data_IF_391721173320
#
_entry.id   IF_391721173320
#
_cell.length_a   1.000
_cell.length_b   1.000
_cell.length_c   1.000
_cell.angle_alpha   90.00
_cell.angle_beta   90.00
_cell.angle_gamma   90.00
#
_symmetry.space_group_name_H-M   'P 1'
#
loop_
_entity.id
_entity.type
_entity.pdbx_description
1 polymer ?
#
# COMPACT_ATOMS: atom_id res chain seq x y z
N UNK A 1 -24.27 -26.20 25.96
CA UNK A 1 -23.08 -26.38 25.40
C UNK A 1 -22.65 -26.70 23.66
N UNK A 2 -23.96 -26.52 22.82
CA UNK A 2 -24.22 -26.48 21.53
C UNK A 2 -23.64 -24.83 21.04
N UNK A 3 -23.78 -23.32 21.53
CA UNK A 3 -23.63 -22.75 21.09
C UNK A 3 -21.97 -22.29 21.20
N UNK A 4 -21.41 -22.30 22.17
CA UNK A 4 -19.94 -22.64 22.33
C UNK A 4 -19.12 -23.64 21.23
N UNK A 5 -19.87 -24.84 21.13
CA UNK A 5 -19.04 -25.60 20.40
C UNK A 5 -19.34 -25.06 19.01
N UNK A 6 -20.27 -24.47 18.18
CA UNK A 6 -20.66 -23.96 17.10
C UNK A 6 -19.38 -22.57 16.73
N UNK A 7 -19.57 -22.03 17.80
CA UNK A 7 -18.33 -21.16 17.98
C UNK A 7 -16.82 -21.50 17.29
N UNK A 8 -16.55 -22.54 18.28
CA UNK A 8 -15.52 -23.30 17.88
C UNK A 8 -15.06 -23.82 16.83
N UNK A 9 -16.30 -24.24 15.97
CA UNK A 9 -15.85 -25.01 14.58
C UNK A 9 -16.18 -23.70 13.65
N UNK A 10 -16.66 -22.60 13.66
CA UNK A 10 -16.70 -21.53 12.56
C UNK A 10 -15.60 -20.81 12.47
N UNK A 11 -14.58 -20.86 14.14
CA UNK A 11 -13.70 -20.25 14.14
C UNK A 11 -11.85 -21.45 13.42
N UNK A 12 -12.81 -22.33 13.75
CA UNK A 12 -11.56 -23.24 12.98
C UNK A 12 -11.57 -23.90 11.95
N UNK A 13 -13.01 -23.39 11.36
CA UNK A 13 -13.66 -23.51 9.56
C UNK A 13 -12.76 -21.98 9.21
N UNK A 14 -12.80 -21.05 9.82
CA UNK A 14 -12.53 -19.81 9.06
C UNK A 14 -10.74 -19.71 8.99
N UNK A 15 -10.04 -20.42 9.95
CA UNK A 15 -8.67 -20.47 10.06
C UNK A 15 -8.23 -21.00 9.14
N UNK A 16 -9.23 -22.62 8.69
CA UNK A 16 -8.39 -23.22 7.32
C UNK A 16 -8.52 -22.85 5.78
N UNK A 17 -9.48 -22.08 6.21
CA UNK A 17 -9.90 -21.47 4.68
C UNK A 17 -9.24 -20.23 4.84
N UNK A 18 -8.20 -19.34 5.54
CA UNK A 18 -7.70 -18.45 5.13
C UNK A 18 -6.24 -18.99 4.82
N UNK A 19 -5.78 -20.00 5.88
CA UNK A 19 -4.41 -20.79 6.13
C UNK A 19 -4.32 -20.89 4.38
N UNK A 20 -5.65 -21.86 3.67
CA UNK A 20 -5.12 -22.48 2.30
C UNK A 20 -5.27 -21.61 1.36
N UNK A 21 -6.20 -20.66 1.24
CA UNK A 21 -6.19 -19.06 0.23
C UNK A 21 -4.60 -17.88 0.39
N UNK A 22 -4.03 -18.65 1.39
CA UNK A 22 -2.87 -17.75 1.74
C UNK A 22 -1.50 -18.91 1.59
N UNK A 23 -1.96 -20.39 1.12
CA UNK A 23 -1.08 -21.18 1.09
C UNK A 23 -0.88 -21.51 -0.79
N UNK A 24 -1.92 -21.21 -1.33
CA UNK A 24 -2.58 -20.97 -2.41
C UNK A 24 -2.04 -19.60 -3.85
N UNK A 25 -1.95 -18.71 -2.68
CA UNK A 25 -1.76 -17.30 -2.87
C UNK A 25 0.11 -17.29 -3.23
N UNK A 26 0.87 -18.08 -2.39
CA UNK A 26 2.46 -18.04 -1.71
C UNK A 26 3.05 -18.99 -2.86
N UNK A 27 2.16 -20.32 -2.88
CA UNK A 27 2.99 -21.19 -3.64
C UNK A 27 2.99 -20.72 -5.21
N UNK A 28 1.82 -19.56 -5.89
CA UNK A 28 2.88 -19.51 -7.10
C UNK A 28 4.07 -19.14 -7.47
N UNK A 29 4.19 -18.28 -6.24
CA UNK A 29 5.47 -17.90 -6.39
C UNK A 29 6.89 -18.55 -6.33
N UNK A 30 6.34 -19.89 -5.43
CA UNK A 30 7.98 -20.91 -5.63
C UNK A 30 7.42 -22.00 -6.76
N UNK A 31 7.05 -21.88 -7.58
CA UNK A 31 6.96 -22.70 -8.94
C UNK A 31 7.74 -21.56 -10.28
N UNK A 32 8.47 -20.92 -9.60
CA UNK A 32 9.16 -20.51 -10.54
C UNK A 32 10.57 -21.74 -10.51
N UNK A 33 11.40 -22.08 -11.51
CA UNK A 33 12.27 -22.67 -11.08
C UNK A 33 13.40 -21.57 -10.71
N UNK A 34 14.12 -22.42 -10.03
CA UNK A 34 15.33 -21.44 -8.90
C UNK A 34 16.10 -21.64 -10.31
N UNK A 35 16.44 -20.70 -11.31
CA UNK A 35 17.50 -20.33 -11.82
C UNK A 35 18.58 -19.09 -11.61
N UNK A 36 19.44 -19.45 -11.05
CA UNK A 36 20.68 -18.92 -10.02
C UNK A 36 21.23 -17.54 -10.43
N UNK A 37 21.17 -16.27 -10.31
CA UNK A 37 21.30 -15.00 -10.62
C UNK A 37 22.62 -15.02 -10.87
N UNK A 38 23.43 -15.26 -12.16
CA UNK A 38 24.56 -15.20 -12.67
C UNK A 38 24.22 -13.99 -13.26
N UNK A 39 25.07 -12.90 -12.69
CA UNK A 39 24.83 -11.43 -13.70
C UNK A 39 25.41 -11.33 -15.04
N UNK A 40 24.25 -11.48 -16.09
CA UNK A 40 24.60 -10.61 -17.41
C UNK A 40 23.68 -9.75 -17.73
N UNK A 41 23.96 -9.25 -18.75
CA UNK A 41 23.33 -7.85 -19.50
C UNK A 41 22.39 -8.02 -20.86
N UNK A 42 21.28 -7.22 -20.95
CA UNK A 42 21.46 -7.50 -22.33
C UNK A 42 19.73 -7.59 -22.37
N UNK A 43 18.93 -7.02 -22.92
CA UNK A 43 17.64 -6.86 -23.63
C UNK A 43 16.29 -7.81 -23.26
N UNK A 44 15.13 -7.66 -22.46
CA UNK A 44 13.93 -7.90 -22.84
C UNK A 44 13.72 -7.49 -24.06
N UNK A 45 13.34 -8.40 -24.45
CA UNK A 45 12.22 -8.17 -25.91
C UNK A 45 11.71 -9.16 -25.44
N UNK A 46 10.25 -8.90 -25.87
CA UNK A 46 9.33 -10.20 -25.17
C UNK A 46 8.00 -10.02 -23.88
N UNK A 47 7.03 -9.35 -24.81
CA UNK A 47 5.52 -9.72 -25.05
C UNK A 47 4.92 -10.18 -23.55
N UNK A 48 4.49 -9.12 -22.93
CA UNK A 48 3.05 -9.04 -21.85
C UNK A 48 2.16 -7.96 -21.27
N UNK A 49 1.93 -7.93 -22.78
CA UNK A 49 1.25 -6.39 -22.52
C UNK A 49 -0.19 -6.75 -22.21
N UNK A 50 -0.13 -6.47 -20.83
CA UNK A 50 -1.70 -7.40 -19.53
C UNK A 50 -2.37 -5.53 -19.44
N UNK A 51 -1.33 -4.56 -19.95
CA UNK A 51 -1.87 -2.65 -19.41
C UNK A 51 -1.43 -2.68 -20.88
N UNK A 52 -2.81 -1.78 -21.22
CA UNK A 52 -3.26 -0.92 -22.23
C UNK A 52 -1.80 -0.07 -22.63
N UNK A 53 -2.02 0.45 -23.93
CA UNK A 53 -0.92 1.55 -24.55
C UNK A 53 -0.53 2.48 -23.36
N UNK A 54 0.70 3.00 -23.81
CA UNK A 54 1.64 3.94 -22.78
C UNK A 54 0.98 5.26 -23.32
N UNK A 55 -0.38 5.42 -22.57
CA UNK A 55 -0.65 7.28 -23.26
C UNK A 55 0.52 7.79 -21.61
N UNK A 56 1.58 8.08 -22.52
CA UNK A 56 2.62 8.70 -21.65
C UNK A 56 2.69 9.04 -20.11
N UNK A 57 2.91 8.13 -19.30
CA UNK A 57 2.92 8.30 -18.35
C UNK A 57 3.75 9.06 -17.79
N UNK A 58 3.01 10.28 -17.08
CA UNK A 58 4.11 11.21 -16.68
C UNK A 58 5.30 10.88 -15.89
N UNK A 59 6.23 11.28 -16.66
CA UNK A 59 7.69 10.41 -15.61
C UNK A 59 7.52 11.15 -14.22
N UNK A 60 6.98 10.67 -13.37
CA UNK A 60 6.76 10.94 -12.13
C UNK A 60 8.33 10.57 -11.74
N UNK A 61 9.07 12.07 -10.87
CA UNK A 61 10.55 11.40 -10.27
C UNK A 61 10.27 10.24 -9.50
N UNK A 62 11.11 9.58 -9.93
CA UNK A 62 11.36 8.47 -8.79
C UNK A 62 12.06 8.83 -7.73
N UNK A 63 10.64 9.36 -6.58
CA UNK A 63 11.47 10.03 -5.65
C UNK A 63 11.93 8.69 -4.59
N UNK A 64 13.31 8.40 -4.13
CA UNK A 64 13.27 7.33 -3.17
C UNK A 64 11.96 7.29 -2.02
N UNK A 65 12.03 6.02 -1.92
CA UNK A 65 10.64 5.64 -0.38
C UNK A 65 10.96 6.43 0.15
N UNK A 66 12.12 6.63 1.05
CA UNK A 66 12.74 7.20 2.21
C UNK A 66 11.82 8.77 1.82
N UNK A 67 12.42 8.96 0.73
CA UNK A 67 11.47 10.83 1.14
C UNK A 67 10.45 10.98 0.77
N UNK A 68 9.89 9.94 0.24
CA UNK A 68 8.05 9.96 0.04
C UNK A 68 7.76 9.42 1.85
N UNK A 69 8.50 8.78 2.63
CA UNK A 69 7.75 8.30 3.94
C UNK A 69 8.19 10.14 4.77
N UNK A 70 9.52 10.38 4.25
CA UNK A 70 9.66 11.91 4.90
C UNK A 70 8.83 13.09 4.93
N UNK A 71 8.02 12.62 3.54
CA UNK A 71 7.11 13.92 2.91
C UNK A 71 5.69 13.64 3.65
N UNK A 72 5.44 12.09 3.56
CA UNK A 72 4.32 11.34 4.56
C UNK A 72 4.27 11.83 5.75
N UNK A 73 5.16 11.56 6.85
CA UNK A 73 5.40 12.60 7.76
C UNK A 73 5.14 13.58 8.36
N UNK A 74 6.18 14.66 7.82
CA UNK A 74 6.38 16.28 7.60
C UNK A 74 4.44 16.74 7.39
N UNK A 75 3.77 15.96 5.93
CA UNK A 75 1.99 16.02 6.01
C UNK A 75 1.36 15.87 6.90
N UNK A 76 1.96 14.59 7.54
CA UNK A 76 0.94 14.40 8.98
C UNK A 76 0.89 15.04 10.54
N UNK A 77 2.27 15.75 10.57
CA UNK A 77 2.62 17.04 11.56
C UNK A 77 1.98 18.05 11.30
N UNK A 78 1.71 18.32 9.68
CA UNK A 78 1.13 19.65 9.42
C UNK A 78 -0.10 19.20 9.46
N UNK A 79 -1.01 18.46 9.27
CA UNK A 79 -2.54 18.47 9.60
C UNK A 79 -2.50 18.04 10.80
N UNK A 80 -1.71 17.88 11.64
CA UNK A 80 -2.20 17.39 13.05
C UNK A 80 -2.03 18.78 13.57
N UNK A 81 -1.09 20.20 13.73
CA UNK A 81 -1.06 20.82 14.43
C UNK A 81 -2.47 21.57 13.51
N UNK A 82 -2.89 21.85 12.00
CA UNK A 82 -3.70 22.51 12.05
C UNK A 82 -5.08 22.37 12.76
N UNK A 83 -5.17 21.09 13.08
CA UNK A 83 -6.59 20.02 13.53
C UNK A 83 -6.60 21.13 14.88
N UNK A 84 -5.29 20.57 15.62
CA UNK A 84 -4.88 21.22 16.53
C UNK A 84 -5.07 23.06 17.29
N UNK A 85 -4.67 23.70 16.06
CA UNK A 85 -5.21 25.04 16.37
C UNK A 85 -6.51 25.43 16.07
N UNK A 86 -7.48 24.50 15.14
CA UNK A 86 -8.49 24.84 15.21
C UNK A 86 -9.39 24.54 16.24
N UNK A 87 -8.72 23.36 17.23
CA UNK A 87 -9.29 23.08 18.21
C UNK A 87 -9.12 24.74 19.11
N UNK A 88 -7.89 24.63 19.42
CA UNK A 88 -7.92 26.05 20.31
C UNK A 88 -8.50 27.20 20.15
N UNK A 89 -8.84 27.55 18.46
CA UNK A 89 -9.33 28.31 17.96
C UNK A 89 -10.19 28.26 16.80
N UNK A 90 -11.47 27.83 17.20
CA UNK A 90 -12.42 27.35 16.28
C UNK A 90 -13.37 28.17 15.44
N UNK A 91 -12.79 28.42 14.31
CA UNK A 91 -12.80 30.03 13.21
C UNK A 91 -12.84 28.96 12.05
N UNK A 92 -14.16 29.72 11.67
CA UNK A 92 -14.56 29.24 9.76
C UNK A 92 -13.05 29.18 8.76
N UNK A 93 -12.22 30.41 9.06
CA UNK A 93 -10.97 30.52 8.10
C UNK A 93 -10.01 29.32 8.48
N UNK A 94 -9.90 28.79 9.56
CA UNK A 94 -9.42 27.91 10.04
C UNK A 94 -9.40 26.16 9.36
N UNK A 95 -10.83 26.11 9.48
CA UNK A 95 -11.77 25.17 9.30
C UNK A 95 -11.42 24.45 7.37
N UNK A 96 -11.09 25.99 6.63
CA UNK A 96 -11.29 26.14 5.39
C UNK A 96 -9.80 25.84 5.19
N UNK A 97 -8.30 26.45 6.05
CA UNK A 97 -7.41 26.69 5.79
C UNK A 97 -6.50 25.55 5.11
N UNK A 98 -5.88 25.71 3.97
CA UNK A 98 -5.31 24.35 3.64
C UNK A 98 -3.90 24.35 3.94
N UNK A 99 -2.88 23.66 4.72
CA UNK A 99 -1.75 23.60 5.14
C UNK A 99 -1.16 23.45 3.75
N UNK A 100 0.36 23.65 4.20
CA UNK A 100 1.64 24.46 3.16
C UNK A 100 2.34 23.06 2.68
N UNK A 101 1.50 21.39 3.09
CA UNK A 101 2.34 20.31 2.77
C UNK A 101 2.24 20.45 0.99
N UNK A 102 2.85 19.48 0.50
CA UNK A 102 2.94 19.29 -0.60
C UNK A 102 2.13 18.14 -1.40
N UNK A 103 2.28 17.56 -0.33
CA UNK A 103 0.99 16.23 -0.73
C UNK A 103 -0.67 16.79 -1.32
N UNK A 104 -1.05 18.44 -0.47
CA UNK A 104 -2.14 18.62 -0.83
C UNK A 104 -2.41 19.45 -1.84
N UNK A 105 -3.23 18.49 -3.08
CA UNK A 105 -3.16 19.32 -4.80
C UNK A 105 -4.62 19.50 -4.45
#
# INVERSE_FOLDING_TARGET
MEMFLMVICMSVFGLAVTVIAFGAATNQQAQAPAAQPELDTVVHVGEGRFFGDEAARPVQPQVPVEALLLQIDSHVRLEQAAAESFLEYPTAALLHSRTVSPLVH
#
